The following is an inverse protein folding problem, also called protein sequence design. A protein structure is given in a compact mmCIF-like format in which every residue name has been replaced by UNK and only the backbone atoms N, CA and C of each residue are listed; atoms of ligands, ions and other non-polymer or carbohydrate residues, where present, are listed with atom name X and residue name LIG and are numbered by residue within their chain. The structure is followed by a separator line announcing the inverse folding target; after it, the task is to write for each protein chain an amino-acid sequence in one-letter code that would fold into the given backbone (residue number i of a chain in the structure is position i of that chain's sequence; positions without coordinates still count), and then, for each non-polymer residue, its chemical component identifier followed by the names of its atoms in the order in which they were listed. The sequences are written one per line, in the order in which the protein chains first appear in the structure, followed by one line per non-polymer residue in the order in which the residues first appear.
data_IF_145543254827
#
_entry.id   IF_145543254827
#
_cell.length_a   1.000
_cell.length_b   1.000
_cell.length_c   1.000
_cell.angle_alpha   90.00
_cell.angle_beta   90.00
_cell.angle_gamma   90.00
#
_symmetry.space_group_name_H-M   'P 1'
#
loop_
_entity.id
_entity.type
_entity.pdbx_description
1 polymer ?
#
# COMPACT_ATOMS: atom_id res chain seq x y z
N UNK A 1 -61.24 30.04 11.65
CA UNK A 1 -60.07 29.91 11.40
C UNK A 1 -59.87 28.28 11.77
N UNK A 2 -59.86 27.39 10.69
CA UNK A 2 -59.20 25.80 10.92
C UNK A 2 -58.33 25.73 10.46
N UNK A 3 -57.32 25.36 10.89
CA UNK A 3 -56.02 24.34 9.89
C UNK A 3 -56.36 23.41 9.55
N UNK A 4 -55.85 23.25 8.49
CA UNK A 4 -56.32 21.81 7.79
C UNK A 4 -54.96 20.85 8.13
N UNK A 5 -56.02 19.78 7.79
CA UNK A 5 -55.21 18.46 9.22
C UNK A 5 -53.98 17.63 8.00
N UNK A 6 -52.81 17.41 8.15
CA UNK A 6 -52.28 16.54 7.13
C UNK A 6 -52.57 15.01 7.39
N UNK A 7 -52.53 14.48 5.73
CA UNK A 7 -53.31 13.18 5.59
C UNK A 7 -51.88 12.70 5.84
N UNK A 8 -52.57 11.29 6.15
CA UNK A 8 -51.36 10.24 6.39
C UNK A 8 -51.16 9.98 5.55
N UNK A 9 -49.86 8.98 4.92
CA UNK A 9 -49.29 7.92 3.57
C UNK A 9 -49.75 6.96 4.03
N UNK A 10 -50.08 6.16 2.98
CA UNK A 10 -50.38 5.00 2.79
C UNK A 10 -49.16 4.04 2.70
N UNK A 11 -48.81 3.08 3.11
CA UNK A 11 -48.04 2.23 3.22
C UNK A 11 -46.82 2.57 4.14
N UNK A 12 -46.68 3.01 5.11
CA UNK A 12 -45.62 3.29 5.67
C UNK A 12 -44.69 2.17 6.47
N UNK A 13 -43.64 2.23 6.30
CA UNK A 13 -43.05 1.20 6.92
C UNK A 13 -41.55 1.73 7.82
N UNK A 14 -41.49 1.41 9.04
CA UNK A 14 -40.25 1.33 9.30
C UNK A 14 -38.76 1.85 8.61
N UNK A 15 -37.75 2.75 9.11
CA UNK A 15 -36.66 2.35 7.97
C UNK A 15 -35.79 1.47 9.13
N UNK A 16 -35.28 0.60 8.05
CA UNK A 16 -34.49 -0.80 8.09
C UNK A 16 -33.02 -0.26 7.61
N UNK A 17 -32.26 -0.62 7.55
CA UNK A 17 -30.64 -0.63 7.11
C UNK A 17 -30.93 -1.34 5.76
N UNK A 18 -30.62 -0.88 4.91
CA UNK A 18 -30.44 -1.26 3.49
C UNK A 18 -29.10 -2.32 3.02
N UNK A 19 -29.56 -2.82 2.24
CA UNK A 19 -28.25 -3.71 1.63
C UNK A 19 -27.06 -2.60 0.80
N UNK A 20 -27.58 -1.55 0.31
CA UNK A 20 -26.78 -0.74 -0.13
C UNK A 20 -26.03 0.33 1.04
N UNK A 21 -26.57 0.66 2.29
CA UNK A 21 -25.82 1.39 3.31
C UNK A 21 -24.40 1.10 3.40
N UNK A 22 -23.99 2.29 3.04
CA UNK A 22 -22.06 2.56 3.12
C UNK A 22 -21.36 2.42 4.49
N UNK A 23 -22.27 1.76 5.54
CA UNK A 23 -22.34 1.48 7.12
C UNK A 23 -21.65 0.22 7.05
N UNK A 24 -22.33 -0.65 6.26
CA UNK A 24 -21.75 -2.06 6.13
C UNK A 24 -20.66 -2.36 5.72
N UNK A 25 -19.58 -3.08 6.46
CA UNK A 25 -18.78 -3.39 6.30
C UNK A 25 -18.63 -4.01 5.12
N UNK A 26 -19.22 -5.02 4.38
CA UNK A 26 -19.44 -5.96 2.88
C UNK A 26 -19.56 -4.60 1.79
N UNK A 27 -20.17 -3.17 2.29
CA UNK A 27 -19.94 -2.59 1.21
C UNK A 27 -18.83 -1.90 0.98
N UNK A 28 -18.07 -1.74 2.10
CA UNK A 28 -16.79 -0.90 2.41
C UNK A 28 -15.61 -1.91 1.70
N UNK A 29 -15.74 -3.09 1.75
CA UNK A 29 -14.91 -3.79 1.16
C UNK A 29 -14.72 -3.99 -0.32
N UNK A 30 -16.21 -4.30 -0.50
CA UNK A 30 -16.29 -4.07 -2.18
C UNK A 30 -15.57 -2.33 -2.60
N UNK A 31 -15.92 -1.56 -2.21
CA UNK A 31 -15.41 -0.04 -2.35
C UNK A 31 -13.27 -0.09 -2.13
N UNK A 32 -13.52 -0.92 -1.75
CA UNK A 32 -11.68 -0.81 -1.73
C UNK A 32 -11.18 -1.72 -2.95
N UNK A 33 -12.34 -2.79 -3.14
CA UNK A 33 -11.70 -3.44 -4.40
C UNK A 33 -11.73 -2.69 -5.88
N UNK A 34 -12.93 -1.95 -5.76
CA UNK A 34 -13.46 -1.36 -6.77
C UNK A 34 -12.35 -0.32 -7.11
N UNK A 35 -11.81 0.32 -6.00
CA UNK A 35 -10.41 1.18 -6.04
C UNK A 35 -9.29 1.12 -6.66
N UNK A 36 -9.51 -0.77 -6.13
CA UNK A 36 -7.99 -1.39 -6.79
C UNK A 36 -8.02 -2.06 -7.79
N UNK A 37 -9.86 -2.19 -8.38
CA UNK A 37 -9.70 -2.16 -10.13
C UNK A 37 -9.31 -1.49 -10.92
N UNK A 38 -10.28 -0.33 -10.50
CA UNK A 38 -9.95 1.32 -11.24
C UNK A 38 -8.43 1.51 -11.50
N UNK A 39 -7.07 1.44 -10.48
CA UNK A 39 -6.21 1.76 -10.65
C UNK A 39 -5.70 0.25 -11.42
N UNK A 40 -6.27 -0.34 -12.02
CA UNK A 40 -5.74 -1.36 -13.04
C UNK A 40 -6.35 -1.37 -14.26
N UNK A 41 -7.38 -0.33 -14.48
CA UNK A 41 -8.32 -0.14 -16.05
C UNK A 41 -7.50 -0.05 -16.65
N UNK A 42 -5.88 0.61 -16.49
CA UNK A 42 -5.02 0.12 -17.19
C UNK A 42 -3.97 -1.01 -17.52
N UNK A 43 -4.23 -2.14 -17.83
CA UNK A 43 -3.41 -3.48 -17.72
C UNK A 43 -1.77 -3.20 -17.99
N UNK A 44 -1.41 -2.27 -16.86
CA UNK A 44 -0.14 -2.11 -17.15
C UNK A 44 0.86 -3.33 -16.59
N UNK A 45 1.51 -3.84 -17.28
CA UNK A 45 2.79 -5.06 -17.18
C UNK A 45 4.19 -4.32 -16.76
N UNK A 46 3.88 -4.77 -15.35
CA UNK A 46 5.13 -4.53 -14.79
C UNK A 46 6.03 -5.09 -14.54
N UNK A 47 7.15 -5.12 -16.02
CA UNK A 47 8.39 -5.81 -16.05
C UNK A 47 9.37 -4.60 -15.67
N UNK A 48 9.85 -5.08 -14.71
CA UNK A 48 11.36 -4.24 -13.93
C UNK A 48 12.51 -4.94 -15.24
N UNK A 49 12.83 -3.81 -15.82
CA UNK A 49 14.30 -3.57 -16.63
C UNK A 49 15.11 -3.72 -15.71
N UNK A 50 16.24 -4.81 -16.21
CA UNK A 50 17.33 -4.97 -15.20
C UNK A 50 18.30 -3.74 -15.41
N UNK A 51 19.10 -3.31 -14.74
CA UNK A 51 20.12 -2.64 -14.29
C UNK A 51 20.86 -2.11 -15.94
N UNK A 52 21.25 -1.51 -16.25
CA UNK A 52 22.61 -1.11 -17.64
C UNK A 52 23.48 -1.36 -16.55
N UNK A 53 23.52 -1.26 -15.67
CA UNK A 53 25.19 -1.67 -14.75
C UNK A 53 25.71 -3.33 -14.70
N UNK A 54 24.97 -3.71 -14.81
CA UNK A 54 24.79 -5.47 -14.60
C UNK A 54 25.10 -6.52 -15.76
N UNK A 55 26.16 -6.53 -15.94
CA UNK A 55 26.75 -7.68 -17.19
C UNK A 55 26.68 -8.71 -16.64
N UNK A 56 25.33 -9.89 -17.24
CA UNK A 56 24.56 -10.79 -16.50
C UNK A 56 24.31 -11.16 -14.90
N UNK A 57 25.57 -11.04 -14.19
CA UNK A 57 25.17 -11.43 -13.03
C UNK A 57 26.71 -10.41 -12.02
N UNK A 58 27.18 -9.48 -13.24
CA UNK A 58 28.65 -9.22 -12.88
C UNK A 58 28.25 -7.81 -12.96
N UNK A 59 28.45 -7.11 -11.45
CA UNK A 59 27.91 -5.67 -11.15
C UNK A 59 29.47 -4.41 -11.39
N UNK A 60 29.17 -3.73 -12.76
CA UNK A 60 30.10 -2.78 -13.26
C UNK A 60 30.18 -1.63 -12.32
N UNK A 61 29.02 -1.59 -11.60
CA UNK A 61 28.87 0.24 -11.31
C UNK A 61 29.59 0.17 -9.65
N UNK A 62 29.99 -1.01 -9.36
CA UNK A 62 31.23 -1.43 -8.24
C UNK A 62 32.37 -1.05 -8.55
N UNK A 63 32.90 0.50 -8.40
CA UNK A 63 34.28 1.04 -8.71
C UNK A 63 34.91 1.62 -7.08
N UNK A 64 36.16 1.81 -6.96
CA UNK A 64 36.81 2.75 -5.97
C UNK A 64 36.60 3.96 -6.70
N UNK A 65 36.05 5.16 -5.30
CA UNK A 65 35.99 4.24 -3.75
C UNK A 65 34.74 4.15 -3.38
N UNK A 66 34.58 2.38 -3.01
CA UNK A 66 33.50 1.70 -2.81
C UNK A 66 32.59 2.60 -1.65
N UNK A 67 30.97 2.27 -2.06
CA UNK A 67 30.74 2.87 -1.17
C UNK A 67 29.68 1.22 -0.33
N UNK A 68 29.91 1.16 1.18
CA UNK A 68 29.48 0.09 1.44
C UNK A 68 28.85 0.70 2.56
N UNK A 69 27.39 0.01 2.62
CA UNK A 69 26.35 -0.43 3.53
C UNK A 69 26.67 -0.88 4.68
N UNK A 70 26.66 -0.25 5.47
CA UNK A 70 26.76 -1.02 7.31
C UNK A 70 24.94 -1.47 7.94
N UNK A 71 24.62 -2.44 8.58
CA UNK A 71 23.76 -2.28 9.70
C UNK A 71 23.70 -2.59 10.59
N UNK A 72 23.60 -2.52 11.72
CA UNK A 72 23.60 -2.72 12.91
C UNK A 72 24.47 -3.93 13.77
N UNK A 73 23.64 -4.73 13.24
CA UNK A 73 24.34 -6.40 13.26
C UNK A 73 25.79 -6.71 12.73
N UNK A 74 26.13 -5.41 11.97
CA UNK A 74 27.71 -5.44 11.46
C UNK A 74 28.39 -5.07 12.63
N UNK A 75 27.83 -3.91 13.08
CA UNK A 75 28.44 -3.17 13.74
C UNK A 75 28.82 -3.76 15.42
N UNK A 76 27.62 -4.37 15.98
CA UNK A 76 27.89 -5.16 17.17
C UNK A 76 28.66 -6.24 17.07
N UNK A 77 29.05 -7.30 15.88
CA UNK A 77 29.68 -8.48 15.84
C UNK A 77 31.07 -7.99 15.62
N UNK A 78 31.51 -6.68 14.69
CA UNK A 78 32.68 -6.20 14.62
C UNK A 78 33.30 -5.64 16.19
N UNK A 79 32.26 -4.93 17.03
CA UNK A 79 32.52 -4.47 18.02
C UNK A 79 33.18 -6.09 19.38
N UNK A 80 32.37 -6.80 18.82
CA UNK A 80 32.47 -8.11 20.02
C UNK A 80 34.10 -8.77 19.46
N UNK A 81 34.48 -8.71 18.43
CA UNK A 81 35.26 -9.36 18.04
C UNK A 81 36.48 -8.66 17.39
N UNK A 82 36.53 -7.16 18.54
CA UNK A 82 37.58 -6.59 18.16
C UNK A 82 37.90 -6.24 17.10
N UNK A 83 37.50 -6.11 15.74
CA UNK A 83 38.07 -5.66 14.48
C UNK A 83 37.85 -4.40 14.02
N UNK A 84 38.35 -3.68 13.27
CA UNK A 84 38.67 -2.70 12.89
C UNK A 84 37.76 -2.57 11.57
N UNK A 85 37.20 -1.44 11.38
CA UNK A 85 36.38 -1.24 10.57
C UNK A 85 37.36 -0.59 8.49
N UNK A 86 37.76 -0.12 9.30
CA UNK A 86 38.79 1.35 8.38
C UNK A 86 40.20 0.37 9.05
N UNK A 87 41.36 0.13 8.14
CA UNK A 87 42.69 0.52 8.97
C UNK A 87 42.68 1.94 8.48
N UNK A 88 43.53 2.50 9.74
CA UNK A 88 44.33 3.73 9.57
C UNK A 88 46.05 3.74 8.55
#
# INVERSE_FOLDING_TARGET
MGVIKKTRKFAQVKRIIGQRDARLKKNQDKAVIESKRKSKDELVREIPQVSSSLFFQYNTALVPPYSVLVDTNFLSLTVQHKLEILPT
#
